data_IF_996183908252
#
_entry.id   IF_996183908252
#
_cell.length_a   1.000
_cell.length_b   1.000
_cell.length_c   1.000
_cell.angle_alpha   90.00
_cell.angle_beta   90.00
_cell.angle_gamma   90.00
#
_symmetry.space_group_name_H-M   'P 1'
#
loop_
_entity.id
_entity.type
_entity.pdbx_description
1 polymer ?
#
# COMPACT_ATOMS: atom_id res chain seq x y z
N UNK A 1 -16.94 -5.81 19.47
CA UNK A 1 -17.49 -5.51 18.55
C UNK A 1 -16.77 -4.40 17.28
N UNK A 2 -16.69 -5.33 16.08
CA UNK A 2 -15.35 -3.98 15.57
C UNK A 2 -16.51 -2.88 15.74
N UNK A 3 -15.10 -1.53 15.47
CA UNK A 3 -13.68 -1.83 15.40
C UNK A 3 -13.41 -1.70 16.70
N UNK A 4 -13.26 -2.00 17.31
CA UNK A 4 -13.41 -2.60 18.67
C UNK A 4 -11.94 -3.21 19.19
N UNK A 5 -12.54 -4.78 18.61
CA UNK A 5 -11.76 -6.05 17.91
C UNK A 5 -10.06 -5.42 18.05
N UNK A 6 -9.71 -4.57 17.00
CA UNK A 6 -8.47 -4.16 16.93
C UNK A 6 -7.52 -3.24 18.02
N UNK A 7 -8.24 -2.88 19.30
CA UNK A 7 -7.62 -2.43 20.21
C UNK A 7 -6.52 -3.15 20.64
N UNK A 8 -5.26 -2.42 21.15
CA UNK A 8 -4.56 -3.15 22.17
C UNK A 8 -4.97 -4.27 23.22
N UNK A 9 -6.28 -3.60 24.12
CA UNK A 9 -6.71 -4.63 25.10
C UNK A 9 -7.11 -5.72 24.33
N UNK A 10 -8.16 -6.01 23.42
CA UNK A 10 -8.53 -6.98 22.55
C UNK A 10 -8.41 -7.79 21.96
N UNK A 11 -6.78 -7.22 21.04
CA UNK A 11 -5.62 -7.26 19.91
C UNK A 11 -4.55 -7.07 20.43
N UNK A 12 -3.44 -7.75 21.43
CA UNK A 12 -2.30 -6.95 21.34
C UNK A 12 -0.97 -7.42 20.55
N UNK A 13 -1.57 -7.90 19.57
CA UNK A 13 -0.56 -8.38 18.24
C UNK A 13 -1.03 -7.14 16.85
N UNK A 14 -2.57 -6.75 17.29
CA UNK A 14 -2.47 -6.14 16.20
C UNK A 14 -1.85 -4.65 16.57
N UNK A 15 -1.46 -4.48 17.33
CA UNK A 15 -0.37 -3.01 18.02
C UNK A 15 0.77 -3.09 17.25
N UNK A 16 1.42 -4.45 16.76
CA UNK A 16 2.68 -4.30 15.86
C UNK A 16 2.58 -4.96 14.84
N UNK A 17 1.69 -6.05 14.23
CA UNK A 17 1.49 -6.61 13.12
C UNK A 17 0.84 -5.76 12.16
N UNK A 18 1.19 -6.27 11.15
CA UNK A 18 1.41 -5.61 9.40
C UNK A 18 -0.40 -5.60 9.19
N UNK A 19 -1.12 -6.41 9.56
CA UNK A 19 -2.22 -7.56 8.97
C UNK A 19 -3.22 -5.81 8.10
N UNK A 20 -3.08 -4.39 8.73
CA UNK A 20 -3.88 -3.43 8.48
C UNK A 20 -3.04 -3.08 6.74
N UNK A 21 -1.98 -3.07 6.91
CA UNK A 21 -1.04 -2.62 5.50
C UNK A 21 -1.21 -3.73 4.23
N UNK A 22 -1.91 -4.85 4.20
CA UNK A 22 -1.77 -5.49 3.26
C UNK A 22 -3.02 -5.68 2.91
N UNK A 23 -3.82 -4.68 3.13
CA UNK A 23 -5.46 -5.08 2.51
C UNK A 23 -5.61 -3.13 2.36
N UNK A 24 -4.99 -2.46 1.93
CA UNK A 24 -5.09 -1.10 2.00
C UNK A 24 -5.27 -0.71 0.66
N UNK A 25 -4.84 -1.39 -0.45
CA UNK A 25 -4.99 -0.90 -2.06
C UNK A 25 -6.11 -0.21 -2.43
N UNK A 26 -6.94 -1.37 -1.49
CA UNK A 26 -8.47 -1.17 -2.46
C UNK A 26 -9.10 0.38 -2.12
N UNK A 27 -8.64 0.86 -1.09
CA UNK A 27 -8.95 2.45 -0.75
C UNK A 27 -8.54 3.34 -1.73
N UNK A 28 -7.22 3.00 -2.29
CA UNK A 28 -6.77 4.19 -2.75
C UNK A 28 -7.45 4.27 -4.48
N UNK A 29 -7.45 3.27 -4.78
CA UNK A 29 -8.39 2.31 -6.02
C UNK A 29 -9.78 2.66 -6.50
N UNK A 30 -10.66 2.84 -5.05
CA UNK A 30 -11.99 3.25 -5.19
C UNK A 30 -12.00 4.85 -4.87
N UNK A 31 -10.86 5.53 -4.93
CA UNK A 31 -11.03 7.07 -4.07
C UNK A 31 -10.14 7.58 -5.21
N UNK A 32 -9.97 7.79 -6.29
CA UNK A 32 -9.20 8.23 -7.46
C UNK A 32 -8.69 10.53 -7.32
N UNK A 33 -8.16 10.63 -7.24
CA UNK A 33 -7.58 11.90 -6.94
C UNK A 33 -7.66 12.59 -5.04
N UNK A 34 -8.90 11.45 -4.39
CA UNK A 34 -9.35 11.90 -3.09
C UNK A 34 -8.74 11.17 -2.19
N UNK A 35 -7.41 11.70 -1.83
CA UNK A 35 -6.30 10.69 -0.77
C UNK A 35 -6.86 10.84 0.63
N UNK A 36 -7.74 11.71 0.92
CA UNK A 36 -8.29 12.35 2.29
C UNK A 36 -9.03 11.30 2.39
N UNK A 37 -10.12 10.78 1.71
CA UNK A 37 -11.15 9.63 1.79
C UNK A 37 -10.37 8.61 1.26
N UNK A 38 -9.87 8.09 1.09
CA UNK A 38 -8.73 7.02 1.03
C UNK A 38 -8.28 6.37 2.42
N UNK A 39 -7.29 7.59 2.65
CA UNK A 39 -6.59 7.32 3.88
C UNK A 39 -7.79 7.40 5.21
N UNK A 40 -9.17 8.05 5.25
CA UNK A 40 -10.28 7.87 6.07
C UNK A 40 -10.94 6.80 6.01
N UNK A 41 -11.06 6.20 4.83
CA UNK A 41 -11.64 4.89 4.78
C UNK A 41 -10.78 3.64 4.82
N UNK A 42 -9.49 4.04 4.62
CA UNK A 42 -8.31 2.94 4.85
C UNK A 42 -8.13 2.29 6.27
N UNK A 43 -8.01 3.99 7.05
CA UNK A 43 -7.83 3.99 8.78
C UNK A 43 -9.01 3.10 9.35
N UNK A 44 -10.24 3.59 9.12
CA UNK A 44 -11.67 2.91 9.49
C UNK A 44 -11.28 1.16 9.56
N UNK A 45 -11.10 0.91 8.40
CA UNK A 45 -11.20 -0.56 8.12
C UNK A 45 -10.73 -1.00 9.02
N UNK A 46 -8.88 -0.53 9.12
CA UNK A 46 -7.73 -0.92 9.33
C UNK A 46 -8.22 -1.33 11.01
N UNK A 47 -8.92 -0.05 11.67
CA UNK A 47 -9.04 -0.66 13.42
C UNK A 47 -10.09 -1.50 13.71
N UNK A 48 -10.37 -2.67 12.35
CA UNK A 48 -11.14 -3.64 12.69
C UNK A 48 -10.21 -4.43 13.19
N UNK A 49 -8.76 -4.82 12.82
CA UNK A 49 -7.63 -5.69 13.42
C UNK A 49 -6.99 -5.05 13.95
N UNK A 50 -5.91 -3.81 13.56
CA UNK A 50 -5.24 -3.34 14.03
C UNK A 50 -5.12 -1.85 14.83
N UNK A 51 -4.36 -1.99 15.68
CA UNK A 51 -4.27 0.02 15.75
C UNK A 51 -2.58 0.52 16.11
N UNK A 52 -2.64 2.19 16.19
CA UNK A 52 -1.19 2.21 16.18
C UNK A 52 -0.78 2.29 14.62
N UNK A 53 0.54 2.10 14.89
CA UNK A 53 1.10 1.94 13.31
C UNK A 53 1.07 1.94 11.93
N UNK A 54 0.38 0.32 12.19
CA UNK A 54 -0.28 -0.31 10.92
C UNK A 54 -1.61 0.29 10.19
N UNK A 55 -2.34 0.65 11.24
CA UNK A 55 -3.44 2.03 11.00
C UNK A 55 -3.33 3.49 9.85
N UNK A 56 -2.10 3.79 10.60
CA UNK A 56 -1.59 5.25 9.87
C UNK A 56 -1.20 4.68 8.63
N UNK A 57 -0.26 3.58 8.48
CA UNK A 57 0.56 3.38 7.07
C UNK A 57 -0.36 2.65 6.21
N UNK A 58 -1.56 1.85 6.64
CA UNK A 58 -2.74 1.79 5.53
C UNK A 58 -3.32 3.20 5.02
N UNK A 59 -3.62 3.97 5.57
CA UNK A 59 -4.34 5.38 5.60
C UNK A 59 -3.28 6.40 4.42
N UNK A 60 -2.17 5.81 5.09
CA UNK A 60 -1.20 6.36 4.39
C UNK A 60 -0.67 5.86 2.68
N UNK A 61 -0.32 5.01 2.51
CA UNK A 61 -0.71 4.16 1.16
C UNK A 61 -1.70 4.42 0.67
N UNK A 62 -3.08 4.39 1.21
CA UNK A 62 -4.29 4.76 -0.12
C UNK A 62 -4.58 6.09 -0.36
N UNK A 63 -3.77 7.02 0.57
CA UNK A 63 -3.52 8.18 0.34
C UNK A 63 -2.30 8.69 -1.27
N UNK A 64 -1.32 7.61 -1.17
CA UNK A 64 -0.60 7.57 -1.88
C UNK A 64 -1.32 6.92 -3.18
N UNK A 65 -1.08 5.86 -3.27
CA UNK A 65 -2.63 4.97 -4.54
C UNK A 65 -3.66 6.15 -4.74
N UNK A 66 -4.37 7.08 -4.08
CA UNK A 66 -5.19 7.82 -4.77
C UNK A 66 -4.49 9.18 -5.53
N UNK A 67 -3.64 9.49 -5.10
CA UNK A 67 -2.82 10.54 -5.93
C UNK A 67 -2.20 10.03 -6.72
N UNK A 68 -1.53 8.72 -7.26
CA UNK A 68 -0.68 8.09 -8.43
C UNK A 68 -1.43 8.33 -9.60
N UNK A 69 -3.26 8.21 -9.31
CA UNK A 69 -3.47 8.07 -10.64
C UNK A 69 -3.09 9.75 -11.61
N UNK A 70 -2.72 10.73 -10.73
CA UNK A 70 -2.43 12.06 -11.39
C UNK A 70 -0.68 12.52 -11.21
N UNK A 71 -0.28 11.94 -10.45
CA UNK A 71 1.33 12.10 -10.39
C UNK A 71 1.90 11.14 -10.33
N UNK A 72 3.01 11.01 -10.94
CA UNK A 72 4.21 10.10 -11.32
C UNK A 72 6.03 10.24 -10.94
N UNK A 73 5.67 11.65 -10.06
CA UNK A 73 6.99 11.61 -9.42
C UNK A 73 7.00 11.02 -7.80
N UNK A 74 8.00 10.21 -7.61
CA UNK A 74 7.55 9.33 -6.61
C UNK A 74 7.65 10.12 -5.19
N UNK A 75 8.68 10.95 -5.09
CA UNK A 75 9.23 12.00 -3.83
C UNK A 75 7.61 12.51 -3.86
N UNK A 76 7.31 13.12 -4.89
CA UNK A 76 5.91 14.34 -4.71
C UNK A 76 5.10 13.67 -3.90
N UNK A 77 4.59 11.94 -4.26
CA UNK A 77 3.59 11.36 -4.03
C UNK A 77 3.67 10.86 -2.39
N UNK A 78 5.33 10.65 -1.79
CA UNK A 78 5.46 10.21 -0.58
C UNK A 78 5.42 11.18 0.22
N UNK A 79 5.98 12.44 -0.08
CA UNK A 79 5.96 13.62 0.52
C UNK A 79 4.37 13.93 0.55
N UNK A 80 4.09 13.78 -0.33
CA UNK A 80 2.13 14.28 -0.10
C UNK A 80 0.97 13.35 0.77
N UNK A 81 1.62 12.25 0.70
CA UNK A 81 0.83 11.55 1.43
C UNK A 81 1.07 11.53 2.73
N UNK A 82 2.66 11.28 3.39
CA UNK A 82 3.21 11.69 4.70
C UNK A 82 2.73 13.10 4.83
N UNK A 83 2.57 14.42 4.25
CA UNK A 83 2.14 15.12 5.18
C UNK A 83 0.72 15.31 6.09
N UNK A 84 -0.27 14.50 5.58
CA UNK A 84 -1.04 14.09 6.80
C UNK A 84 -1.18 13.27 7.49
N UNK A 85 -0.13 13.36 7.94
CA UNK A 85 -0.04 12.98 9.72
C UNK A 85 0.81 13.91 10.32
N UNK A 86 0.52 13.81 11.38
CA UNK A 86 1.75 14.55 12.63
C UNK A 86 3.34 14.52 12.41
N UNK A 87 3.68 15.31 12.32
CA UNK A 87 5.14 15.33 12.07
C UNK A 87 5.98 14.94 13.44
N UNK A 88 4.90 14.96 14.38
CA UNK A 88 6.00 14.26 15.81
C UNK A 88 5.45 12.16 15.64
N UNK A 89 4.63 11.90 14.55
CA UNK A 89 4.69 11.03 14.74
C UNK A 89 5.77 9.56 14.23
N UNK A 90 5.41 8.15 14.77
CA UNK A 90 6.19 7.30 14.60
C UNK A 90 6.36 7.00 12.53
N UNK A 91 5.50 7.08 11.71
CA UNK A 91 5.31 6.70 10.70
C UNK A 91 5.55 8.16 9.95
N UNK A 92 5.86 9.48 10.47
CA UNK A 92 6.64 10.41 10.09
C UNK A 92 8.33 10.60 10.14
N UNK A 93 9.03 9.67 11.41
CA UNK A 93 9.98 9.38 11.58
C UNK A 93 10.66 8.42 10.36
N UNK A 94 9.64 7.59 10.45
CA UNK A 94 10.13 6.68 9.23
C UNK A 94 10.54 6.73 8.27
N UNK A 95 9.58 7.78 7.82
CA UNK A 95 9.72 8.31 6.30
C UNK A 95 10.73 9.09 6.36
N UNK A 96 11.30 9.73 6.98
CA UNK A 96 12.45 11.01 6.94
C UNK A 96 13.57 10.13 6.88
N UNK A 97 13.57 9.05 7.80
CA UNK A 97 14.59 8.37 8.13
C UNK A 97 15.18 7.48 7.23
N UNK A 98 14.37 6.98 6.24
CA UNK A 98 14.79 5.96 5.28
C UNK A 98 14.64 6.90 3.96
N UNK A 99 14.25 8.05 3.87
CA UNK A 99 14.65 8.81 2.68
C UNK A 99 16.15 9.68 3.32
N UNK A 100 16.57 9.91 4.38
CA UNK A 100 17.58 10.21 4.51
C UNK A 100 19.02 9.44 4.34
N UNK A 101 18.62 8.06 4.53
CA UNK A 101 19.31 6.90 4.50
C UNK A 101 19.80 6.81 2.45
N UNK A 102 18.60 6.73 2.43
CA UNK A 102 18.58 6.67 0.31
C UNK A 102 19.33 7.74 -0.01
N UNK A 103 19.22 9.23 0.55
CA UNK A 103 20.22 9.97 -0.20
C UNK A 103 22.06 10.12 0.45
N UNK A 104 21.89 9.45 1.67
CA UNK A 104 23.14 9.13 2.06
C UNK A 104 24.04 8.00 1.07
N UNK A 105 22.97 7.03 0.94
CA UNK A 105 23.54 5.83 -0.09
C UNK A 105 23.03 5.13 -1.22
N UNK A 106 22.77 6.50 -2.40
CA UNK A 106 21.94 6.15 -3.22
C UNK A 106 22.41 5.34 -4.26
N UNK A 107 23.15 4.89 -4.79
CA UNK A 107 23.69 3.50 -5.18
C UNK A 107 23.41 2.13 -4.40
N UNK A 108 23.41 1.73 -3.04
CA UNK A 108 23.53 0.89 -2.39
C UNK A 108 22.45 0.56 -1.11
N UNK A 109 21.47 0.23 -1.86
CA UNK A 109 20.14 0.03 -1.06
C UNK A 109 20.40 -0.86 0.30
N UNK A 110 22.08 -1.94 0.09
CA UNK A 110 22.05 -2.89 1.28
C UNK A 110 22.44 -2.19 2.41
N UNK A 111 22.85 -1.18 2.34
CA UNK A 111 23.38 -0.36 3.63
C UNK A 111 21.98 0.37 4.13
N UNK A 112 21.09 0.94 3.21
CA UNK A 112 19.67 1.00 3.72
C UNK A 112 19.23 0.30 4.38
N UNK A 113 18.66 -1.47 3.99
CA UNK A 113 18.67 -2.14 4.55
C UNK A 113 19.00 -2.83 5.68
N UNK A 114 20.22 -2.81 5.98
CA UNK A 114 21.34 -3.07 6.96
C UNK A 114 20.43 -1.95 8.36
N UNK A 115 20.99 -0.85 7.88
CA UNK A 115 19.93 0.38 9.07
C UNK A 115 18.83 0.10 9.61
N UNK A 116 17.76 -0.18 8.47
CA UNK A 116 16.72 -0.60 8.76
C UNK A 116 16.30 -1.99 9.56
N UNK A 117 17.12 -2.87 9.49
CA UNK A 117 17.54 -4.15 10.48
C UNK A 117 17.74 -3.44 11.89
N UNK A 118 18.60 -2.43 11.81
CA UNK A 118 19.38 -2.30 13.36
C UNK A 118 18.04 -1.08 13.70
N UNK A 119 17.31 -0.46 13.26
CA UNK A 119 17.09 0.47 13.69
C UNK A 119 15.17 0.27 14.54
N UNK A 120 14.52 -0.77 12.99
CA UNK A 120 13.34 -1.51 13.31
C UNK A 120 12.85 -2.58 13.43
N UNK A 121 13.83 -3.42 13.20
CA UNK A 121 13.54 -4.78 13.41
C UNK A 121 13.76 -5.08 14.85
N UNK A 122 12.93 -4.67 15.50
CA UNK A 122 12.98 -5.05 17.28
C UNK A 122 11.57 -5.00 17.72
N UNK A 123 10.46 -5.48 16.81
CA UNK A 123 9.46 -5.71 17.25
C UNK A 123 9.40 -7.55 17.28
N UNK A 124 8.29 -7.96 17.79
CA UNK A 124 8.61 -9.80 18.35
C UNK A 124 8.49 -10.43 17.40
N UNK A 125 8.21 -10.01 15.48
CA UNK A 125 8.39 -11.36 14.65
C UNK A 125 8.31 -10.06 13.20
N UNK A 126 8.81 -10.94 12.27
CA UNK A 126 9.38 -10.75 11.43
C UNK A 126 8.41 -9.81 10.12
N UNK A 127 6.94 -10.07 10.89
CA UNK A 127 5.74 -8.98 9.89
C UNK A 127 5.42 -8.12 10.51
N UNK A 128 6.16 -7.26 11.45
CA UNK A 128 5.77 -6.25 12.12
C UNK A 128 6.01 -4.82 11.10
N UNK A 129 4.47 -4.55 11.38
CA UNK A 129 4.20 -3.23 10.51
C UNK A 129 5.93 -2.17 10.59
N UNK A 130 6.25 -2.30 11.10
CA UNK A 130 7.36 -0.79 11.37
C UNK A 130 8.21 -1.68 10.22
N UNK A 131 9.29 -2.43 10.51
CA UNK A 131 9.89 -2.83 9.70
C UNK A 131 10.23 -3.10 8.27
N UNK A 132 8.87 -3.87 7.92
CA UNK A 132 7.71 -4.09 6.69
C UNK A 132 7.63 -2.62 6.26
N UNK A 133 7.31 -1.41 6.95
CA UNK A 133 7.03 -0.15 6.29
C UNK A 133 8.35 0.68 5.57
N UNK A 134 9.40 0.15 6.74
CA UNK A 134 10.44 1.11 6.43
C UNK A 134 11.49 0.36 5.06
N UNK A 135 11.37 -1.21 4.85
CA UNK A 135 11.47 -2.11 3.68
C UNK A 135 10.88 -1.48 2.27
N UNK A 136 9.58 -1.42 2.74
CA UNK A 136 8.69 -1.01 1.30
C UNK A 136 9.22 0.42 0.74
N UNK A 137 9.34 1.61 1.83
CA UNK A 137 9.61 2.94 1.13
C UNK A 137 11.30 2.71 0.53
N UNK A 138 12.03 1.63 1.25
CA UNK A 138 13.33 1.59 0.57
C UNK A 138 13.30 0.95 -0.86
N UNK A 139 12.52 -0.34 -1.17
CA UNK A 139 12.26 -0.75 -2.44
C UNK A 139 11.50 0.30 -2.94
N UNK A 140 10.70 1.27 -2.67
CA UNK A 140 9.81 2.34 -3.37
C UNK A 140 11.27 3.12 -4.30
N UNK A 141 12.31 3.90 -3.37
CA UNK A 141 13.32 4.88 -3.66
C UNK A 141 14.21 4.35 -4.17
N UNK A 142 14.52 3.00 -4.11
CA UNK A 142 16.04 2.37 -5.09
C UNK A 142 15.26 1.89 -6.08
N UNK A 143 14.39 1.54 -6.42
CA UNK A 143 13.09 1.02 -7.38
C UNK A 143 13.30 1.95 -8.62
N UNK A 144 13.09 3.60 -8.49
CA UNK A 144 13.75 4.06 -9.23
C UNK A 144 12.22 4.31 -10.13
N UNK A 145 11.22 4.04 -9.75
CA UNK A 145 10.12 3.86 -10.73
C UNK A 145 10.30 2.58 -11.63
N UNK A 146 10.52 1.90 -11.74
CA UNK A 146 11.05 0.68 -12.44
C UNK A 146 10.12 -0.39 -11.21
N UNK A 147 9.28 -1.57 -12.10
CA UNK A 147 8.37 -1.94 -11.48
C UNK A 147 9.07 -3.13 -11.18
N UNK A 148 9.63 -3.86 -11.95
CA UNK A 148 10.52 -4.90 -11.69
C UNK A 148 11.48 -4.69 -10.59
N UNK A 149 12.63 -4.12 -10.72
CA UNK A 149 13.47 -3.63 -9.92
C UNK A 149 12.89 -3.40 -8.38
N UNK A 150 11.66 -2.56 -8.16
CA UNK A 150 10.97 -2.62 -7.31
C UNK A 150 10.70 -4.04 -6.41
N UNK A 151 10.22 -4.44 -7.06
CA UNK A 151 9.63 -5.82 -6.29
C UNK A 151 11.09 -6.77 -6.08
N UNK A 152 11.95 -6.67 -6.77
CA UNK A 152 12.98 -7.24 -6.37
C UNK A 152 13.55 -7.01 -5.12
N UNK A 153 13.66 -5.33 -5.27
CA UNK A 153 14.38 -4.81 -3.87
C UNK A 153 13.72 -5.37 -2.98
N UNK A 154 12.15 -4.77 -2.94
CA UNK A 154 10.95 -5.46 -1.49
C UNK A 154 11.35 -6.43 -2.05
N UNK A 155 11.42 -7.94 -2.39
CA UNK A 155 11.67 -9.26 -2.23
C UNK A 155 13.23 -9.69 -1.34
N UNK A 156 14.11 -9.05 -2.34
CA UNK A 156 15.42 -9.06 -1.24
C UNK A 156 15.81 -8.15 -0.36
N UNK A 157 14.96 -7.62 0.13
CA UNK A 157 14.81 -6.97 1.99
C UNK A 157 14.22 -8.12 2.93
N UNK A 158 13.28 -9.04 2.03
CA UNK A 158 13.02 -10.43 3.36
C UNK A 158 11.78 -9.89 3.96
N UNK A 159 11.61 -9.71 5.41
CA UNK A 159 10.83 -10.10 6.26
C UNK A 159 9.70 -10.53 5.57
N UNK A 160 8.34 -9.70 5.34
CA UNK A 160 7.03 -10.18 5.16
C UNK A 160 7.30 -9.48 3.39
N UNK A 161 8.23 -9.98 2.39
CA UNK A 161 8.23 -10.38 1.14
C UNK A 161 7.34 -10.20 0.56
N UNK A 162 6.18 -10.85 0.64
CA UNK A 162 5.21 -10.70 -0.15
C UNK A 162 3.95 -9.70 -0.11
N UNK A 163 3.95 -9.42 1.02
CA UNK A 163 3.57 -8.26 1.06
C UNK A 163 4.46 -6.68 0.76
N UNK A 164 5.59 -6.64 1.02
CA UNK A 164 6.30 -5.76 1.05
C UNK A 164 6.09 -5.60 -0.63
N UNK A 165 6.04 -6.66 -1.54
CA UNK A 165 6.84 -6.73 -2.95
C UNK A 165 5.11 -5.77 -3.65
N UNK A 166 3.90 -6.69 -2.95
CA UNK A 166 2.80 -5.96 -3.43
C UNK A 166 2.14 -4.92 -3.56
N UNK A 167 2.44 -4.43 -1.53
CA UNK A 167 2.07 -2.77 -1.67
C UNK A 167 3.50 -1.81 -2.00
N UNK A 168 4.41 -2.21 -2.38
CA UNK A 168 5.45 -1.33 -3.33
C UNK A 168 4.92 -1.58 -4.90
N UNK A 169 4.64 -2.74 -5.45
CA UNK A 169 3.95 -2.55 -7.13
C UNK A 169 2.75 -1.79 -7.20
N UNK A 170 1.74 -1.87 -6.46
CA UNK A 170 0.40 -0.85 -6.31
C UNK A 170 1.05 0.62 -6.77
N UNK A 171 2.41 1.05 -6.10
CA UNK A 171 2.36 2.26 -6.39
C UNK A 171 3.64 2.58 -8.03
N UNK A 172 2.91 2.23 -8.62
CA UNK A 172 3.12 2.49 -10.15
C UNK A 172 4.05 3.31 -10.58
N UNK A 173 4.96 3.49 -10.29
CA UNK A 173 5.95 4.54 -11.00
C UNK A 173 5.54 5.20 -12.32
N UNK A 174 6.12 6.30 -12.90
CA UNK A 174 6.74 6.45 -14.12
C UNK A 174 5.75 6.68 -15.24
N UNK A 175 4.62 6.15 -15.77
CA UNK A 175 3.83 6.07 -17.02
C UNK A 175 2.62 5.15 -16.45
N UNK A 176 1.39 5.94 -16.11
CA UNK A 176 -0.09 6.15 -16.45
C UNK A 176 -0.39 4.53 -16.14
N UNK A 177 -1.44 4.31 -14.80
CA UNK A 177 -2.43 3.23 -14.90
C UNK A 177 -2.99 2.67 -16.30
N UNK A 178 -2.04 1.27 -17.09
CA UNK A 178 -2.74 1.10 -18.09
C UNK A 178 -3.12 -0.36 -17.57
N UNK A 179 -4.36 -0.29 -16.57
CA UNK A 179 -4.78 -1.95 -16.25
C UNK A 179 -4.49 -3.18 -16.92
N UNK A 180 -4.25 -2.89 -18.22
CA UNK A 180 -4.17 -4.22 -19.04
C UNK A 180 -2.79 -4.71 -19.35
N UNK A 181 -2.17 -4.07 -18.47
CA UNK A 181 -0.40 -4.62 -18.01
C UNK A 181 0.04 -5.68 -17.05
N UNK A 182 -1.12 -5.13 -15.85
CA UNK A 182 -0.99 -6.14 -14.81
C UNK A 182 -1.02 -7.35 -15.57
N UNK A 183 -1.71 -7.88 -16.61
CA UNK A 183 -2.31 -9.33 -17.28
C UNK A 183 -0.50 -9.60 -17.94
N UNK A 184 -0.04 -8.72 -18.51
CA UNK A 184 0.90 -8.91 -19.75
C UNK A 184 2.31 -9.03 -19.16
N UNK A 185 2.85 -8.56 -17.58
CA UNK A 185 3.67 -9.28 -16.79
C UNK A 185 3.16 -10.30 -16.11
N UNK A 186 2.10 -10.58 -15.81
CA UNK A 186 1.87 -11.94 -15.15
C UNK A 186 2.29 -12.72 -16.13
N UNK A 187 1.72 -12.58 -17.57
CA UNK A 187 2.31 -13.44 -18.92
C UNK A 187 3.69 -13.35 -19.26
N UNK A 188 4.36 -12.17 -19.00
CA UNK A 188 6.04 -12.53 -19.46
C UNK A 188 6.66 -13.31 -18.68
N UNK A 189 6.38 -13.20 -17.20
CA UNK A 189 7.38 -13.46 -15.81
C UNK A 189 7.39 -15.34 -16.03
N UNK A 190 6.11 -16.09 -16.72
CA UNK A 190 5.86 -17.35 -16.48
C UNK A 190 6.30 -17.96 -17.68
N UNK A 191 7.05 -17.83 -18.59
CA UNK A 191 6.73 -19.08 -19.84
C UNK A 191 8.05 -19.70 -19.72
N UNK A 192 9.07 -19.46 -19.27
CA UNK A 192 10.53 -20.29 -19.31
C UNK A 192 11.21 -20.87 -17.64
N UNK A 193 10.41 -22.35 -17.55
CA UNK A 193 10.81 -23.15 -16.15
C UNK A 193 10.15 -22.98 -15.03
N UNK A 194 8.58 -23.02 -15.54
CA UNK A 194 8.13 -23.73 -13.60
C UNK A 194 7.23 -24.74 -14.66
N UNK A 195 7.47 -25.73 -14.73
CA UNK A 195 6.51 -27.17 -14.93
C UNK A 195 5.80 -27.21 -13.76
N UNK A 196 4.67 -26.68 -13.59
CA UNK A 196 3.75 -27.59 -12.43
C UNK A 196 2.69 -26.59 -11.07
N UNK A 197 2.39 -25.13 -11.78
CA UNK A 197 1.25 -24.35 -11.14
C UNK A 197 0.90 -23.27 -12.07
N UNK A 198 0.16 -23.19 -13.12
CA UNK A 198 -0.50 -22.12 -13.72
C UNK A 198 -1.82 -22.01 -13.02
N UNK A 199 -2.30 -21.10 -12.09
CA UNK A 199 -3.28 -20.08 -11.77
C UNK A 199 -3.46 -19.18 -12.81
N UNK A 200 -4.46 -19.56 -13.69
CA UNK A 200 -4.73 -18.37 -14.94
C UNK A 200 -5.46 -17.32 -14.18
N UNK A 201 -4.96 -16.14 -14.01
CA UNK A 201 -5.73 -14.97 -13.55
C UNK A 201 -6.35 -14.50 -15.05
N UNK A 202 -7.40 -15.02 -15.70
CA UNK A 202 -8.23 -14.36 -16.74
C UNK A 202 -8.73 -13.03 -16.20
N UNK A 203 -8.58 -12.27 -17.04
CA UNK A 203 -9.54 -11.18 -17.19
C UNK A 203 -10.34 -10.00 -16.93
N UNK A 204 -10.64 -10.23 -15.37
CA UNK A 204 -11.55 -9.59 -15.15
C UNK A 204 -11.87 -8.84 -14.21
N UNK A 205 -10.35 -7.81 -13.46
CA UNK A 205 -10.12 -7.25 -12.26
C UNK A 205 -10.47 -5.79 -13.01
N UNK A 206 -9.84 -5.51 -14.02
CA UNK A 206 -9.64 -3.91 -14.61
C UNK A 206 -11.42 -3.57 -14.42
N UNK A 207 -12.30 -4.26 -15.03
CA UNK A 207 -13.73 -4.10 -15.62
C UNK A 207 -14.87 -3.54 -14.31
N UNK A 208 -14.05 -4.32 -13.31
CA UNK A 208 -14.58 -4.65 -12.46
C UNK A 208 -14.31 -3.46 -11.35
N UNK A 209 -13.20 -3.14 -11.44
CA UNK A 209 -12.63 -1.65 -10.62
C UNK A 209 -13.08 -0.84 -10.77
N UNK A 210 -13.55 -0.33 -12.33
CA UNK A 210 -14.11 0.67 -13.15
C UNK A 210 -15.70 1.29 -12.42
N UNK A 211 -16.59 -0.30 -12.66
CA UNK A 211 -17.69 -0.09 -12.12
C UNK A 211 -17.57 0.13 -10.69
N UNK A 212 -16.73 -0.13 -9.76
CA UNK A 212 -16.88 0.30 -8.13
C UNK A 212 -16.19 1.49 -8.27
N UNK A 213 -15.43 2.33 -9.13
CA UNK A 213 -15.24 3.28 -9.07
C UNK A 213 -16.17 4.24 -9.30
N UNK A 214 -17.02 4.19 -9.93
CA UNK A 214 -18.42 4.99 -10.81
C UNK A 214 -19.84 4.19 -9.46
N UNK A 215 -19.84 3.56 -8.91
CA UNK A 215 -20.63 3.54 -7.42
C UNK A 215 -20.14 4.10 -6.62
N UNK A 216 -18.75 4.60 -6.36
CA UNK A 216 -18.57 4.97 -5.05
C UNK A 216 -18.31 6.45 -5.51
N UNK A 217 -18.85 6.97 -6.49
CA UNK A 217 -18.62 8.66 -6.99
C UNK A 217 -20.09 9.00 -7.60
N UNK A 218 -20.70 8.10 -7.78
CA UNK A 218 -22.20 8.46 -7.97
C UNK A 218 -23.45 8.99 -6.89
N UNK A 219 -23.53 10.17 -7.23
CA UNK A 219 -24.38 11.05 -6.84
C UNK A 219 -25.86 10.48 -5.43
N UNK A 220 -25.76 10.79 -4.19
CA UNK A 220 -27.08 10.50 -3.85
C UNK A 220 -28.19 11.82 -4.11
N UNK A 221 -28.93 11.22 -5.46
CA UNK A 221 -29.60 12.09 -6.24
C UNK A 221 -30.92 11.18 -6.42
N UNK A 222 -32.01 11.14 -5.67
CA UNK A 222 -33.16 11.38 -6.20
C UNK A 222 -33.99 9.68 -6.57
N UNK A 223 -34.19 8.94 -5.76
CA UNK A 223 -35.83 8.27 -6.79
C UNK A 223 -36.67 7.80 -5.20
N UNK A 224 -37.63 9.03 -4.59
CA UNK A 224 -38.75 8.55 -3.77
C UNK A 224 -39.75 8.82 -4.49
N UNK A 225 -40.16 7.64 -5.49
CA UNK A 225 -41.55 7.43 -5.90
C UNK A 225 -41.58 6.13 -5.27
N UNK A 226 -42.67 5.85 -4.64
CA UNK A 226 -44.41 5.81 -4.55
C UNK A 226 -44.95 5.06 -5.58
N UNK A 227 -45.45 3.68 -4.88
CA UNK A 227 -46.28 2.84 -5.15
C UNK A 227 -47.39 2.63 -4.22
N UNK A 228 -48.26 3.48 -4.84
CA UNK A 228 -49.94 3.29 -3.85
C UNK A 228 -50.05 2.28 -5.27
N UNK A 229 -51.81 1.46 -4.25
CA UNK A 229 -52.61 0.28 -5.09
C UNK A 229 -52.00 -0.66 -5.80
N UNK A 230 -52.07 -2.14 -5.00
CA UNK A 230 -53.19 -2.89 -5.09
C UNK A 230 -53.37 -3.69 -3.86
#
# INVERSE_FOLDING_TARGET
MPPETGSAERNPDGVWSIDAQLQTELFGLIAPGMPDEASRRAAYFARVTNSGLAVEVSAFYAALYAQAYFDSDLDSLLRNAQARFPSDSQLYEIVETVFNWHALNPDDWRVSRALIRERYDDDPMWWAAKVNFASTLMALLYGEGDLLQTMTLAGLAGWDADNNMTTAATTKSGRGVDAGRLGDAAVGAGAEDVDGLAIRAEGDLAEHLDEVALVANGDAGTELAAEEDV
#
